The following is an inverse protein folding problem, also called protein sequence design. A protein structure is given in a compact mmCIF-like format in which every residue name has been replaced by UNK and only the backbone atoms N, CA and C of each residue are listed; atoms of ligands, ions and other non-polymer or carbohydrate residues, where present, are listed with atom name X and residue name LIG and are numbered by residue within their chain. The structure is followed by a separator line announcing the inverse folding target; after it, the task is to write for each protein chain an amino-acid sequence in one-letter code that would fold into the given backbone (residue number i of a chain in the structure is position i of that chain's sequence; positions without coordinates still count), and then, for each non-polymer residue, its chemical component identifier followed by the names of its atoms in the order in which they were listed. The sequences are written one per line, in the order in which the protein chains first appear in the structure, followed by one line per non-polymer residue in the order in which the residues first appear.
data_IF_732980578386
#
_entry.id   IF_732980578386
#
_cell.length_a   1.000
_cell.length_b   1.000
_cell.length_c   1.000
_cell.angle_alpha   90.00
_cell.angle_beta   90.00
_cell.angle_gamma   90.00
#
_symmetry.space_group_name_H-M   'P 1'
#
loop_
_entity.id
_entity.type
_entity.pdbx_description
1 polymer ?
#
# COMPACT_ATOMS: atom_id res chain seq x y z
N UNK A 1 -24.86 -10.74 -26.69
CA UNK A 1 -23.32 -10.08 -26.05
C UNK A 1 -22.60 -11.39 -26.24
N UNK A 2 -21.71 -10.29 -26.97
CA UNK A 2 -20.13 -11.09 -28.05
C UNK A 2 -19.28 -11.08 -26.45
N UNK A 3 -17.97 -12.02 -27.05
CA UNK A 3 -16.96 -12.24 -25.78
C UNK A 3 -16.01 -11.19 -25.58
N UNK A 4 -16.26 -10.16 -26.45
CA UNK A 4 -15.43 -9.18 -26.13
C UNK A 4 -15.94 -8.63 -25.59
N UNK A 5 -17.38 -8.21 -25.28
CA UNK A 5 -18.25 -7.61 -24.57
C UNK A 5 -18.06 -7.56 -22.99
N UNK A 6 -17.50 -9.31 -22.97
CA UNK A 6 -17.53 -9.88 -21.69
C UNK A 6 -16.22 -9.71 -20.74
N UNK A 7 -15.69 -10.19 -22.12
CA UNK A 7 -14.12 -9.57 -21.12
C UNK A 7 -13.47 -8.32 -21.29
N UNK A 8 -14.27 -7.50 -21.69
CA UNK A 8 -13.84 -5.88 -21.45
C UNK A 8 -14.04 -5.90 -19.89
N UNK A 9 -15.79 -5.59 -20.13
CA UNK A 9 -16.30 -5.49 -18.33
C UNK A 9 -15.58 -6.56 -17.42
N UNK A 10 -15.16 -7.70 -17.73
CA UNK A 10 -14.46 -8.11 -16.40
C UNK A 10 -13.35 -7.50 -16.46
N UNK A 11 -12.41 -7.42 -17.54
CA UNK A 11 -11.03 -6.14 -17.57
C UNK A 11 -11.26 -4.83 -16.20
N UNK A 12 -12.38 -4.42 -16.87
CA UNK A 12 -13.02 -2.97 -16.19
C UNK A 12 -12.86 -3.74 -14.65
N UNK A 13 -13.79 -4.31 -14.28
CA UNK A 13 -14.00 -4.42 -12.95
C UNK A 13 -12.77 -4.56 -12.07
N UNK A 14 -12.09 -5.69 -12.72
CA UNK A 14 -10.31 -6.49 -12.14
C UNK A 14 -9.97 -4.93 -12.02
N UNK A 15 -9.74 -3.46 -12.62
CA UNK A 15 -8.95 -2.29 -12.62
C UNK A 15 -9.77 -1.35 -11.83
N UNK A 16 -11.10 -1.61 -11.41
CA UNK A 16 -11.45 -0.72 -10.70
C UNK A 16 -11.28 -1.42 -8.74
N UNK A 17 -11.08 -2.85 -8.90
CA UNK A 17 -10.64 -3.35 -7.73
C UNK A 17 -9.54 -2.68 -7.26
N UNK A 18 -8.13 -2.93 -8.72
CA UNK A 18 -7.07 -2.37 -8.25
C UNK A 18 -6.68 -1.08 -7.89
N UNK A 19 -7.82 -0.15 -8.55
CA UNK A 19 -7.54 1.48 -8.15
C UNK A 19 -8.01 1.35 -6.67
N UNK A 20 -9.19 0.66 -5.97
CA UNK A 20 -9.55 0.67 -4.76
C UNK A 20 -9.06 0.20 -3.85
N UNK A 21 -7.82 -0.77 -4.14
CA UNK A 21 -6.71 -1.12 -3.44
C UNK A 21 -5.37 -0.48 -3.31
N UNK A 22 -5.59 0.01 -4.37
CA UNK A 22 -4.11 1.23 -4.53
C UNK A 22 -4.87 2.58 -3.62
N UNK A 23 -5.87 3.12 -3.79
CA UNK A 23 -6.36 4.14 -2.51
C UNK A 23 -6.24 3.58 -0.83
N UNK A 24 -7.04 2.64 -1.06
CA UNK A 24 -6.80 1.86 0.55
C UNK A 24 -4.99 1.86 0.97
N UNK A 25 -4.04 0.98 0.20
CA UNK A 25 -2.96 1.45 0.15
C UNK A 25 -2.50 2.56 0.80
N UNK A 26 -2.70 3.84 -0.05
CA UNK A 26 -2.40 4.94 -0.15
C UNK A 26 -2.79 6.14 1.34
N UNK A 27 -4.06 5.71 1.57
CA UNK A 27 -4.67 5.76 2.88
C UNK A 27 -3.68 5.06 3.72
N UNK A 28 -3.55 4.18 3.92
CA UNK A 28 -3.09 3.02 4.90
C UNK A 28 -1.26 4.33 5.31
N UNK A 29 -0.61 4.16 3.96
CA UNK A 29 0.61 4.96 3.91
C UNK A 29 1.00 6.37 4.91
N UNK A 30 -0.34 6.90 4.19
CA UNK A 30 -0.63 8.62 4.62
C UNK A 30 -1.01 8.43 6.28
N UNK A 31 -1.99 7.47 6.75
CA UNK A 31 -2.02 7.05 7.86
C UNK A 31 -1.01 6.78 8.56
N UNK A 32 0.23 6.33 8.68
CA UNK A 32 1.12 5.73 9.06
C UNK A 32 1.88 7.22 8.73
N UNK A 33 2.01 7.57 8.36
CA UNK A 33 3.26 8.75 8.13
C UNK A 33 2.41 9.85 9.51
N UNK A 34 1.30 10.21 9.42
CA UNK A 34 0.70 11.38 10.18
C UNK A 34 0.72 10.22 11.32
N UNK A 35 0.75 9.38 11.75
CA UNK A 35 0.85 9.01 13.44
C UNK A 35 2.41 9.31 14.01
N UNK A 36 3.33 8.76 13.14
CA UNK A 36 4.80 8.91 13.28
C UNK A 36 4.89 10.23 13.60
N UNK A 37 4.43 11.55 12.57
CA UNK A 37 4.44 13.04 12.83
C UNK A 37 3.88 13.21 14.11
N UNK A 38 2.92 12.65 14.78
CA UNK A 38 2.07 12.93 16.10
C UNK A 38 2.60 12.01 17.13
N UNK A 39 3.25 11.30 17.29
CA UNK A 39 4.06 10.12 18.22
C UNK A 39 5.73 10.91 18.16
N UNK A 40 6.32 11.91 17.34
CA UNK A 40 6.87 12.58 17.40
C UNK A 40 6.51 14.03 18.17
N UNK A 41 5.99 14.70 17.68
CA UNK A 41 5.03 15.94 18.74
C UNK A 41 5.11 15.23 19.93
N UNK A 42 4.28 14.09 20.23
CA UNK A 42 4.12 13.99 21.56
C UNK A 42 5.18 13.79 22.83
N UNK A 43 6.36 13.04 21.85
CA UNK A 43 7.72 12.38 22.55
C UNK A 43 8.41 14.16 22.87
N UNK A 44 8.60 14.91 22.06
CA UNK A 44 9.16 16.28 21.92
C UNK A 44 8.54 17.32 23.20
N UNK A 45 6.69 16.84 23.37
CA UNK A 45 6.08 17.32 24.69
C UNK A 45 6.23 16.85 25.69
N UNK A 46 6.85 15.82 25.85
CA UNK A 46 6.78 15.02 27.00
C UNK A 46 8.24 14.77 27.56
N UNK A 47 9.29 14.90 26.62
CA UNK A 47 11.03 15.55 27.09
C UNK A 47 10.63 16.85 27.70
N UNK A 48 10.45 17.86 26.99
CA UNK A 48 10.06 19.17 27.40
C UNK A 48 9.64 19.30 28.64
N UNK A 49 8.08 18.65 29.54
CA UNK A 49 7.69 18.82 30.12
C UNK A 49 9.10 17.84 31.57
N UNK A 50 9.43 16.83 30.90
CA UNK A 50 10.18 16.15 32.13
C UNK A 50 11.82 16.63 32.22
N UNK A 51 12.36 17.58 31.28
CA UNK A 51 13.37 17.63 31.18
C UNK A 51 14.35 17.87 32.13
N UNK A 52 13.59 18.71 33.28
CA UNK A 52 14.27 19.15 34.46
C UNK A 52 14.49 18.19 35.49
N UNK A 53 13.74 16.75 35.25
CA UNK A 53 13.88 15.36 35.86
C UNK A 53 15.05 14.61 35.63
N UNK A 54 14.92 14.88 34.16
CA UNK A 54 16.45 14.01 33.67
C UNK A 54 18.16 14.45 33.56
N UNK A 55 18.49 13.26 33.42
CA UNK A 55 20.52 14.01 32.97
C UNK A 55 20.34 14.09 31.64
N UNK A 56 21.28 14.74 31.36
CA UNK A 56 21.78 15.29 30.42
C UNK A 56 21.77 13.89 29.08
N UNK A 57 22.10 13.07 29.54
CA UNK A 57 22.87 11.64 28.79
C UNK A 57 21.42 11.15 29.03
N UNK A 58 20.32 10.88 29.58
CA UNK A 58 19.10 9.90 29.24
C UNK A 58 18.06 10.89 28.91
N UNK A 59 17.78 12.40 28.51
CA UNK A 59 17.55 13.25 27.82
C UNK A 59 18.33 12.75 26.17
N UNK A 60 19.48 12.71 25.53
CA UNK A 60 20.19 12.15 25.07
C UNK A 60 19.43 11.13 24.04
N UNK A 61 19.78 9.69 24.53
CA UNK A 61 19.89 8.83 24.40
C UNK A 61 18.46 8.08 24.48
N UNK A 62 17.44 8.51 25.05
CA UNK A 62 15.92 9.05 24.85
C UNK A 62 15.61 9.48 23.67
N UNK A 63 16.13 10.84 23.15
CA UNK A 63 15.78 11.41 21.93
C UNK A 63 16.18 10.20 20.66
N UNK A 64 17.41 10.05 20.88
CA UNK A 64 17.79 8.87 19.89
C UNK A 64 17.16 7.74 19.89
N UNK A 65 16.78 6.78 21.03
CA UNK A 65 15.88 5.90 20.74
C UNK A 65 14.81 6.04 19.97
N UNK A 66 14.44 7.18 20.46
CA UNK A 66 12.70 7.49 19.69
C UNK A 66 13.27 7.81 18.15
N UNK A 67 13.84 8.81 17.86
CA UNK A 67 14.48 9.01 16.17
C UNK A 67 14.91 7.75 15.33
N UNK A 68 15.39 6.71 16.10
CA UNK A 68 15.79 5.44 15.16
C UNK A 68 14.20 4.59 15.28
N UNK A 69 13.44 4.20 16.23
CA UNK A 69 11.92 3.91 16.19
C UNK A 69 10.88 3.86 15.24
N UNK A 70 11.53 5.97 15.57
CA UNK A 70 10.50 6.65 14.48
C UNK A 70 10.55 6.29 13.14
N UNK A 71 11.97 6.59 13.13
CA UNK A 71 12.63 5.70 11.63
C UNK A 71 12.18 4.10 10.96
N UNK A 72 12.53 3.55 11.77
CA UNK A 72 12.33 2.05 11.46
C UNK A 72 10.54 2.05 11.29
N UNK A 73 9.46 2.70 12.18
CA UNK A 73 8.33 2.67 11.58
C UNK A 73 7.78 3.31 10.88
N UNK A 74 8.39 4.61 10.15
CA UNK A 74 8.21 4.93 8.80
C UNK A 74 8.68 4.41 7.64
N UNK A 75 10.02 3.71 7.41
CA UNK A 75 10.22 2.80 7.02
C UNK A 75 9.49 1.51 6.74
N UNK A 76 9.14 1.33 7.55
CA UNK A 76 8.34 0.01 7.57
C UNK A 76 6.55 0.57 6.87
N UNK A 77 6.49 1.17 7.36
CA UNK A 77 5.00 1.40 6.49
C UNK A 77 5.19 1.91 5.14
N UNK A 78 6.56 2.65 4.87
CA UNK A 78 6.78 2.97 3.36
C UNK A 78 6.99 1.52 2.22
N UNK A 79 7.60 0.63 3.14
CA UNK A 79 8.06 -0.78 2.47
C UNK A 79 7.20 -1.33 2.45
N UNK A 80 5.81 -1.72 3.40
CA UNK A 80 5.05 -2.43 3.59
C UNK A 80 3.93 -1.85 2.39
N UNK A 81 3.70 -0.25 1.95
CA UNK A 81 3.05 -0.12 1.15
C UNK A 81 3.29 -0.29 -0.64
N UNK A 82 4.96 0.26 -0.15
CA UNK A 82 4.79 -0.39 -1.68
C UNK A 82 5.12 -2.08 -1.92
N UNK A 83 5.28 -2.52 -1.39
CA UNK A 83 5.27 -4.19 -1.32
C UNK A 83 4.07 -4.51 -2.03
N UNK A 84 2.62 -3.77 -1.00
CA UNK A 84 1.21 -3.82 -1.18
C UNK A 84 0.92 -3.40 -2.55
N UNK A 85 1.30 -2.59 -3.29
CA UNK A 85 1.51 -2.12 -4.07
C UNK A 85 1.63 -2.63 -5.64
N UNK A 86 3.47 -3.15 -5.72
CA UNK A 86 3.91 -4.35 -6.19
C UNK A 86 2.78 -5.72 -6.85
N UNK A 87 1.94 -6.01 -5.01
CA UNK A 87 1.27 -7.40 -4.98
C UNK A 87 0.26 -7.20 -6.08
N UNK A 88 -0.45 -6.29 -5.75
CA UNK A 88 -1.88 -5.66 -6.30
C UNK A 88 -1.66 -5.76 -7.57
N UNK A 89 -0.40 -4.84 -8.00
CA UNK A 89 -0.28 -4.60 -10.08
C UNK A 89 -0.52 -5.85 -10.60
N UNK A 90 0.90 -6.68 -9.72
CA UNK A 90 1.01 -7.99 -10.24
C UNK A 90 -0.05 -9.03 -10.52
N UNK A 91 -1.20 -9.06 -9.43
CA UNK A 91 -2.49 -9.47 -9.37
C UNK A 91 -3.22 -9.17 -10.85
N UNK A 92 -3.08 -7.49 -10.87
CA UNK A 92 -4.29 -7.21 -11.25
C UNK A 92 -4.02 -7.83 -13.29
N UNK A 93 -2.36 -7.45 -13.46
CA UNK A 93 -2.02 -7.62 -14.58
C UNK A 93 -2.35 -9.18 -15.01
N UNK A 94 -1.99 -10.29 -14.00
CA UNK A 94 -2.13 -11.39 -14.29
C UNK A 94 -3.56 -11.93 -14.29
N UNK A 95 -4.45 -11.19 -13.77
CA UNK A 95 -5.80 -11.72 -13.57
C UNK A 95 -6.63 -11.02 -15.60
N UNK A 96 -5.85 -9.53 -15.53
CA UNK A 96 -6.59 -9.30 -16.85
C UNK A 96 -5.91 -9.85 -18.03
N UNK A 97 -4.76 -10.82 -18.19
CA UNK A 97 -3.53 -10.96 -19.02
C UNK A 97 -4.63 -12.68 -18.91
N UNK A 98 -5.33 -13.13 -18.10
CA UNK A 98 -6.18 -14.64 -18.01
C UNK A 98 -7.41 -14.59 -18.79
N UNK A 99 -8.08 -12.96 -18.42
CA UNK A 99 -9.23 -13.10 -19.17
C UNK A 99 -8.96 -12.38 -20.82
N UNK A 100 -8.35 -11.68 -21.30
CA UNK A 100 -7.97 -11.76 -22.59
C UNK A 100 -7.59 -13.29 -23.21
N UNK A 101 -6.48 -13.70 -22.60
CA UNK A 101 -6.06 -15.80 -23.00
C UNK A 101 -7.57 -16.56 -23.20
N UNK A 102 -8.77 -15.94 -22.16
CA UNK A 102 -9.86 -17.16 -21.59
C UNK A 102 -10.35 -16.78 -23.32
N UNK A 103 -10.99 -15.33 -23.23
CA UNK A 103 -11.73 -14.43 -24.62
C UNK A 103 -10.91 -14.70 -25.96
N UNK A 104 -9.70 -14.57 -26.50
CA UNK A 104 -8.82 -15.70 -27.33
C UNK A 104 -9.34 -16.89 -27.91
N UNK A 105 -9.30 -17.78 -26.88
CA UNK A 105 -9.69 -19.43 -26.72
C UNK A 105 -10.92 -19.29 -27.44
N UNK A 106 -11.81 -18.74 -26.61
CA UNK A 106 -13.04 -18.76 -26.98
C UNK A 106 -13.68 -18.06 -28.15
N UNK A 107 -12.97 -17.31 -28.39
CA UNK A 107 -13.58 -17.06 -30.16
C UNK A 107 -12.81 -18.02 -30.85
N UNK A 108 -11.53 -18.32 -30.85
CA UNK A 108 -10.82 -19.31 -31.78
C UNK A 108 -11.87 -20.64 -31.65
N UNK A 109 -12.28 -21.43 -30.90
CA UNK A 109 -13.13 -22.46 -31.11
C UNK A 109 -14.80 -22.20 -31.31
N UNK A 110 -15.38 -20.84 -31.58
CA UNK A 110 -16.00 -20.69 -32.24
C UNK A 110 -15.78 -20.67 -33.74
N UNK A 111 -15.13 -19.83 -33.95
CA UNK A 111 -14.44 -19.65 -35.22
C UNK A 111 -14.10 -21.17 -35.64
N UNK A 112 -13.75 -21.97 -35.23
CA UNK A 112 -13.45 -24.00 -35.51
C UNK A 112 -15.06 -24.13 -35.58
N UNK A 113 -16.10 -23.81 -35.35
CA UNK A 113 -17.20 -24.83 -35.15
C UNK A 113 -18.10 -24.25 -36.19
N UNK A 114 -17.76 -23.09 -36.78
CA UNK A 114 -18.59 -22.57 -37.62
C UNK A 114 -17.98 -22.64 -39.59
#
# INVERSE_FOLDING_TARGET
MDTQQISANATDLVAKFGNAAHQAIGLYRTGGERLAGTLDQRWKAAMKQSSAKLSAETRKNANHAHQVFNGYFTKGVALSASGAEVVVDTLVGATVTAIERTAAFAEANLKKAA
#
